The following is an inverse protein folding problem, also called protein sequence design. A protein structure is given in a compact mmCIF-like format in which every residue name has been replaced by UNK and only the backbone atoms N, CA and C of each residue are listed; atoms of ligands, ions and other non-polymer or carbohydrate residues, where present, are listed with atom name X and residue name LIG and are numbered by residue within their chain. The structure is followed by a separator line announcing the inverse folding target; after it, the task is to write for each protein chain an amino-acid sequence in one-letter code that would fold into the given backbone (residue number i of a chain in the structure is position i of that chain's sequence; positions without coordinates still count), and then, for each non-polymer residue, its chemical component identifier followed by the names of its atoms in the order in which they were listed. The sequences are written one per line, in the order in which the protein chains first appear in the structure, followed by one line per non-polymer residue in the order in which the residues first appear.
data_IF_996175733089
#
_entry.id   IF_996175733089
#
_cell.length_a   1.000
_cell.length_b   1.000
_cell.length_c   1.000
_cell.angle_alpha   90.00
_cell.angle_beta   90.00
_cell.angle_gamma   90.00
#
_symmetry.space_group_name_H-M   'P 1'
#
loop_
_entity.id
_entity.type
_entity.pdbx_description
1 polymer ?
#
# COMPACT_ATOMS: atom_id res chain seq x y z
N UNK A 1 11.27 7.03 -1.20
CA UNK A 1 10.59 7.77 0.19
C UNK A 1 11.91 7.96 0.66
N UNK A 2 12.99 6.44 0.83
CA UNK A 2 13.93 6.67 1.80
C UNK A 2 15.42 7.64 1.28
N UNK A 3 14.98 7.39 0.13
CA UNK A 3 16.40 8.51 -0.15
C UNK A 3 15.73 9.82 0.15
N UNK A 4 14.52 10.36 -0.18
CA UNK A 4 14.19 11.91 -0.21
C UNK A 4 14.33 12.17 1.65
N UNK A 5 13.49 11.20 2.69
CA UNK A 5 13.83 11.24 4.05
C UNK A 5 15.47 11.27 4.59
N UNK A 6 15.90 10.80 4.10
CA UNK A 6 17.62 10.54 4.05
C UNK A 6 18.21 12.00 4.12
N UNK A 7 17.91 12.43 2.94
CA UNK A 7 18.40 13.82 2.12
C UNK A 7 17.56 14.75 3.44
N UNK A 8 16.52 15.03 3.69
CA UNK A 8 16.00 15.79 4.21
C UNK A 8 16.42 15.75 5.76
N UNK A 9 16.41 14.65 6.37
CA UNK A 9 15.97 14.49 7.84
C UNK A 9 18.08 14.22 7.95
N UNK A 10 18.81 13.95 7.36
CA UNK A 10 19.95 13.09 7.58
C UNK A 10 19.93 12.01 8.27
N UNK A 11 18.59 11.24 9.04
CA UNK A 11 18.94 9.88 9.09
C UNK A 11 18.14 9.05 8.58
N UNK A 12 18.17 7.77 8.62
CA UNK A 12 17.14 6.60 7.88
C UNK A 12 15.90 6.57 8.16
N UNK A 13 14.66 6.31 7.77
CA UNK A 13 13.02 6.07 8.19
C UNK A 13 13.41 4.65 8.63
N UNK A 14 12.74 4.49 10.08
CA UNK A 14 12.54 3.48 11.51
C UNK A 14 10.98 3.13 10.90
N UNK A 15 10.53 3.61 11.44
CA UNK A 15 8.72 3.48 11.04
C UNK A 15 8.00 3.93 9.76
N UNK A 16 7.57 2.61 9.62
CA UNK A 16 6.29 2.99 8.33
C UNK A 16 5.00 2.98 8.87
N UNK A 17 3.74 3.76 8.29
CA UNK A 17 2.38 2.93 7.78
C UNK A 17 1.90 2.90 6.55
N UNK A 18 1.50 2.02 6.26
CA UNK A 18 0.97 1.51 5.09
C UNK A 18 -0.61 1.65 5.20
N UNK A 19 -1.36 2.54 4.86
CA UNK A 19 -2.56 2.75 4.19
C UNK A 19 -2.58 1.91 3.36
N UNK A 20 -4.52 1.32 3.65
CA UNK A 20 -4.56 0.26 2.27
C UNK A 20 -3.67 -0.70 2.07
N UNK A 21 -2.86 -1.44 3.46
CA UNK A 21 -1.78 -2.28 3.33
C UNK A 21 -2.26 -3.73 2.73
N UNK A 22 -3.24 -4.05 2.09
CA UNK A 22 -4.14 -5.05 1.58
C UNK A 22 -3.28 -6.83 2.43
N UNK A 23 -2.28 -7.20 1.63
CA UNK A 23 -1.27 -8.55 2.26
C UNK A 23 -0.77 -7.96 3.12
N UNK A 24 -0.25 -6.63 3.37
CA UNK A 24 0.66 -6.53 4.00
C UNK A 24 2.40 -6.75 3.47
N UNK A 25 2.27 -6.80 2.33
CA UNK A 25 4.06 -7.20 1.93
C UNK A 25 4.47 -6.59 2.07
N UNK A 26 4.61 -4.78 2.30
CA UNK A 26 5.78 -3.82 2.16
C UNK A 26 6.31 -3.67 3.48
N UNK A 27 5.04 -4.00 4.24
CA UNK A 27 5.12 -3.75 6.13
C UNK A 27 6.14 -4.57 6.02
N UNK A 28 6.18 -6.45 5.87
CA UNK A 28 6.71 -7.36 6.07
C UNK A 28 8.07 -7.46 5.76
N UNK A 29 8.18 -6.45 4.29
CA UNK A 29 9.83 -6.68 3.63
C UNK A 29 10.44 -5.19 4.24
N UNK A 30 9.63 -4.64 4.74
CA UNK A 30 10.13 -3.51 5.33
C UNK A 30 11.14 -3.86 7.06
N UNK A 31 10.53 -4.72 7.55
CA UNK A 31 10.69 -4.84 8.92
C UNK A 31 12.01 -6.08 8.70
N UNK A 32 12.02 -6.96 8.20
CA UNK A 32 13.09 -7.82 7.54
C UNK A 32 14.31 -7.36 7.00
N UNK A 33 14.50 -5.59 6.72
CA UNK A 33 15.71 -5.63 6.17
C UNK A 33 16.33 -4.30 7.47
N UNK A 34 16.07 -4.30 8.26
CA UNK A 34 16.42 -3.68 9.42
C UNK A 34 16.42 -4.14 11.27
N UNK A 35 16.44 -4.33 12.08
CA UNK A 35 15.94 -4.64 13.25
C UNK A 35 15.54 -3.79 14.33
N UNK A 36 16.14 -2.47 13.59
CA UNK A 36 15.29 -1.48 14.31
C UNK A 36 14.47 -0.52 13.63
N UNK A 37 13.90 -1.95 12.45
CA UNK A 37 12.37 -0.91 11.16
C UNK A 37 11.08 -1.81 12.02
N UNK A 38 10.14 -0.77 12.01
CA UNK A 38 8.79 -1.44 12.44
C UNK A 38 7.85 -0.81 11.72
N UNK A 39 6.50 -0.80 11.36
CA UNK A 39 5.89 -1.09 10.45
C UNK A 39 4.23 -1.65 11.09
N UNK A 40 3.23 -0.74 10.55
CA UNK A 40 1.96 -0.14 11.22
C UNK A 40 1.28 -0.57 9.56
N UNK A 41 0.25 -1.46 9.39
CA UNK A 41 -0.39 -1.76 8.29
C UNK A 41 -2.01 -1.60 8.72
N UNK A 42 -2.86 -0.60 7.58
CA UNK A 42 -4.14 -0.27 7.72
C UNK A 42 -4.68 -0.76 7.16
N UNK A 43 -6.30 -1.76 6.90
CA UNK A 43 -7.04 -2.46 5.85
C UNK A 43 -8.31 -2.26 6.40
N UNK A 44 -9.42 -1.67 5.91
CA UNK A 44 -10.96 -2.33 6.25
C UNK A 44 -10.98 -3.92 6.37
N UNK A 45 -10.50 -4.75 5.33
CA UNK A 45 -11.05 -5.98 4.93
C UNK A 45 -10.55 -7.17 5.67
N UNK A 46 -10.91 -7.11 6.72
CA UNK A 46 -10.36 -8.51 7.89
C UNK A 46 -9.81 -9.89 7.08
N UNK A 47 -10.43 -10.18 5.83
CA UNK A 47 -10.21 -11.29 5.89
C UNK A 47 -8.58 -11.12 4.70
N UNK A 48 -8.57 -10.47 4.21
CA UNK A 48 -6.91 -9.98 3.74
C UNK A 48 -6.17 -10.04 4.76
N UNK A 49 -6.03 -9.11 5.62
CA UNK A 49 -5.25 -8.88 6.82
C UNK A 49 -4.77 -10.44 7.36
N UNK A 50 -6.41 -11.31 7.63
CA UNK A 50 -6.30 -12.64 7.95
C UNK A 50 -5.38 -13.27 7.22
N UNK A 51 -5.66 -13.54 5.61
CA UNK A 51 -4.41 -13.99 5.00
C UNK A 51 -2.84 -13.55 5.08
N UNK A 52 -2.91 -12.09 5.34
CA UNK A 52 -1.68 -11.91 5.26
C UNK A 52 -0.79 -11.78 6.67
N UNK A 53 -1.53 -12.47 7.66
CA UNK A 53 -1.20 -12.82 8.83
C UNK A 53 -0.26 -14.43 8.97
N UNK A 54 -1.29 -14.99 8.21
CA UNK A 54 -0.82 -16.85 7.77
C UNK A 54 -0.02 -16.49 6.81
N UNK A 55 0.39 -15.67 6.02
CA UNK A 55 1.48 -15.91 4.62
C UNK A 55 2.40 -15.07 4.64
N UNK A 56 2.21 -14.01 5.23
CA UNK A 56 3.31 -12.55 5.44
C UNK A 56 4.12 -12.67 6.68
N UNK A 57 3.35 -13.14 7.56
CA UNK A 57 3.66 -13.08 9.69
C UNK A 57 4.03 -14.36 9.62
N UNK A 58 3.22 -14.91 9.81
CA UNK A 58 3.76 -16.49 10.39
C UNK A 58 4.96 -17.16 9.74
N UNK A 59 5.80 -16.87 8.48
CA UNK A 59 6.98 -17.03 7.98
C UNK A 59 7.87 -16.47 8.85
N UNK A 60 7.94 -15.16 9.39
CA UNK A 60 9.10 -14.41 10.70
C UNK A 60 9.24 -14.86 11.46
N UNK A 61 10.59 -14.52 11.69
CA UNK A 61 10.52 -14.30 12.42
C UNK A 61 9.97 -13.53 14.34
N UNK A 62 9.93 -14.31 15.78
CA UNK A 62 8.92 -13.80 16.76
C UNK A 62 9.17 -12.28 16.60
N UNK A 63 10.53 -11.97 16.64
CA UNK A 63 10.95 -10.55 16.63
C UNK A 63 10.44 -10.07 15.96
N UNK A 64 10.47 -10.42 14.35
CA UNK A 64 9.81 -9.59 13.60
C UNK A 64 8.30 -9.44 13.31
N UNK A 65 7.56 -10.56 13.55
CA UNK A 65 6.56 -10.33 14.02
C UNK A 65 5.89 -9.39 15.04
N UNK A 66 6.44 -9.41 16.14
CA UNK A 66 6.60 -7.89 17.02
C UNK A 66 6.35 -6.92 16.99
N UNK A 67 7.34 -6.40 15.77
CA UNK A 67 7.17 -5.26 14.86
C UNK A 67 6.77 -4.93 13.50
N UNK A 68 5.52 -5.57 13.19
CA UNK A 68 4.48 -5.19 12.51
C UNK A 68 3.05 -5.03 13.19
N UNK A 69 2.33 -4.20 13.13
CA UNK A 69 1.44 -4.49 13.94
C UNK A 69 -0.10 -3.45 12.46
N UNK A 70 -1.27 -4.86 12.51
CA UNK A 70 -1.91 -4.65 11.47
C UNK A 70 -3.26 -4.53 12.05
N UNK A 71 -3.67 -3.34 12.18
CA UNK A 71 -5.13 -2.58 11.94
C UNK A 71 -6.29 -3.39 11.06
N UNK A 72 -7.25 -3.80 11.57
CA UNK A 72 -8.77 -3.35 10.75
C UNK A 72 -9.27 -1.96 10.86
N UNK A 73 -8.71 -1.19 10.20
CA UNK A 73 -9.09 0.31 11.05
C UNK A 73 -9.47 1.04 9.05
N UNK A 74 -10.76 2.32 9.60
CA UNK A 74 -10.48 2.63 8.56
C UNK A 74 -9.06 4.12 8.55
N UNK A 75 -8.84 4.25 7.46
CA UNK A 75 -7.89 5.36 7.49
C UNK A 75 -8.22 6.84 7.61
N UNK A 76 -9.46 7.32 7.94
CA UNK A 76 -10.09 8.21 7.94
C UNK A 76 -10.06 8.65 9.40
N UNK A 77 -10.09 7.08 10.44
CA UNK A 77 -9.82 7.71 11.77
C UNK A 77 -9.13 6.97 12.87
N UNK A 78 -8.55 6.09 11.53
CA UNK A 78 -7.42 5.48 12.84
C UNK A 78 -6.17 6.37 12.92
N UNK A 79 -5.67 6.10 14.40
CA UNK A 79 -4.86 6.78 14.89
C UNK A 79 -3.58 6.01 15.57
N UNK A 80 -2.44 5.30 14.68
CA UNK A 80 -1.80 4.45 15.03
C UNK A 80 -1.04 5.81 15.55
N UNK A 81 0.38 5.03 15.98
CA UNK A 81 1.81 5.91 16.57
C UNK A 81 2.36 6.86 15.60
N UNK A 82 3.07 7.38 15.54
CA UNK A 82 2.92 8.59 14.75
C UNK A 82 4.55 8.09 13.95
N UNK A 83 4.85 8.08 12.66
CA UNK A 83 5.51 7.28 11.61
C UNK A 83 6.66 8.31 11.12
N UNK A 84 7.67 8.04 10.57
CA UNK A 84 8.64 8.41 9.38
C UNK A 84 8.16 8.84 8.26
N UNK A 85 7.42 7.40 7.63
CA UNK A 85 6.54 7.24 6.21
C UNK A 85 5.38 6.89 6.46
N UNK A 86 4.26 7.65 6.03
CA UNK A 86 3.39 6.64 5.57
C UNK A 86 3.24 6.71 3.72
N UNK A 87 2.63 5.28 3.55
CA UNK A 87 2.30 5.28 2.30
C UNK A 87 0.74 5.08 1.93
N UNK A 88 0.35 5.59 0.88
CA UNK A 88 -1.10 5.03 0.02
C UNK A 88 -0.43 4.88 -1.41
N UNK A 89 -0.25 3.10 -1.96
CA UNK A 89 0.04 2.70 -3.38
C UNK A 89 -1.11 2.42 -4.00
N UNK A 90 -0.90 1.69 -4.99
CA UNK A 90 -1.68 1.10 -6.00
C UNK A 90 -3.01 2.26 -5.90
N UNK A 91 -2.83 3.83 -5.96
CA UNK A 91 -3.87 4.51 -5.90
C UNK A 91 -5.08 4.39 -5.56
N UNK A 92 -4.75 4.03 -3.98
CA UNK A 92 -5.99 3.05 -3.09
C UNK A 92 -6.70 4.48 -2.32
N UNK A 93 -5.97 5.45 -2.11
CA UNK A 93 -6.58 6.76 -2.06
C UNK A 93 -7.67 7.41 -3.46
N UNK A 94 -7.80 6.85 -4.53
CA UNK A 94 -8.33 7.68 -5.36
C UNK A 94 -10.02 7.08 -5.01
N UNK A 95 -10.54 6.02 -4.32
CA UNK A 95 -11.40 5.34 -3.31
C UNK A 95 -12.68 6.65 -2.67
N UNK A 96 -11.75 7.42 -2.57
CA UNK A 96 -12.19 9.12 -1.86
C UNK A 96 -12.38 9.94 -3.08
N UNK A 97 -13.70 9.80 -3.33
CA UNK A 97 -14.86 10.81 -4.40
C UNK A 97 -14.97 12.13 -4.52
N UNK A 98 -14.85 12.59 -2.74
CA UNK A 98 -15.27 13.92 -2.47
C UNK A 98 -14.34 14.34 -1.61
N UNK A 99 -14.04 15.53 -2.00
CA UNK A 99 -13.17 16.71 -1.45
C UNK A 99 -12.63 16.50 0.00
N UNK A 100 -14.30 16.38 0.58
CA UNK A 100 -14.41 16.22 2.18
C UNK A 100 -13.35 15.01 2.99
N UNK A 101 -13.98 14.11 2.60
CA UNK A 101 -13.35 12.83 2.21
C UNK A 101 -11.86 12.76 2.37
N UNK A 102 -11.49 13.25 1.40
CA UNK A 102 -9.93 13.40 0.62
C UNK A 102 -8.86 14.05 1.26
N UNK A 103 -9.56 15.38 1.99
CA UNK A 103 -9.09 16.48 3.28
C UNK A 103 -8.90 15.99 4.32
N UNK A 104 -9.86 15.04 4.61
CA UNK A 104 -9.90 14.29 6.16
C UNK A 104 -8.92 13.46 6.40
N UNK A 105 -8.76 12.59 5.18
CA UNK A 105 -7.79 11.62 4.95
C UNK A 105 -6.80 12.19 4.66
N UNK A 106 -6.09 13.19 4.35
CA UNK A 106 -4.88 13.75 4.32
C UNK A 106 -4.57 14.78 5.58
N UNK A 107 -5.34 15.04 6.87
CA UNK A 107 -5.42 15.49 7.48
C UNK A 107 -5.17 14.06 8.56
N UNK A 108 -5.59 13.35 8.46
CA UNK A 108 -5.23 11.95 9.54
C UNK A 108 -3.61 12.34 8.73
N UNK A 109 -3.55 11.50 8.08
CA UNK A 109 -2.27 11.20 7.60
C UNK A 109 -0.99 12.15 8.16
N UNK A 110 -1.37 13.68 7.97
CA UNK A 110 -0.41 14.39 8.72
C UNK A 110 -0.42 14.45 10.09
N UNK A 111 -1.53 14.11 10.81
CA UNK A 111 -1.46 14.08 12.18
C UNK A 111 -0.59 12.60 12.75
N UNK A 112 -0.38 11.37 11.97
CA UNK A 112 0.33 10.52 12.04
C UNK A 112 2.11 10.45 11.45
N UNK A 113 1.87 11.55 11.26
CA UNK A 113 3.72 11.63 10.79
C UNK A 113 4.49 12.54 12.05
N UNK A 114 5.44 12.23 12.25
CA UNK A 114 6.72 12.50 12.52
C UNK A 114 7.27 14.20 12.22
N UNK A 115 7.48 15.33 12.96
CA UNK A 115 7.93 15.86 12.63
C UNK A 115 8.93 16.10 11.24
N UNK A 116 8.76 16.44 10.14
CA UNK A 116 9.83 16.28 8.55
C UNK A 116 9.13 14.63 8.13
N UNK A 117 8.22 13.93 8.40
CA UNK A 117 8.04 12.62 8.50
C UNK A 117 7.41 13.03 6.69
N UNK A 118 7.51 12.34 5.94
CA UNK A 118 7.10 12.20 4.25
C UNK A 118 6.20 11.23 4.29
N UNK A 119 4.81 11.45 3.43
CA UNK A 119 3.62 10.83 2.75
C UNK A 119 4.07 10.85 1.50
N UNK A 120 3.94 9.33 0.99
CA UNK A 120 4.78 9.17 -0.19
C UNK A 120 2.92 8.48 -0.78
N UNK A 121 2.22 8.73 -1.99
CA UNK A 121 1.53 7.83 -2.91
C UNK A 121 1.72 7.98 -4.14
N UNK A 122 0.82 7.23 -4.96
CA UNK A 122 0.82 7.49 -6.53
C UNK A 122 -0.48 7.53 -6.88
N UNK A 123 -0.48 7.62 -7.96
CA UNK A 123 -1.44 8.28 -8.64
C UNK A 123 -2.17 7.54 -10.18
N UNK A 124 -3.14 7.43 -10.35
CA UNK A 124 -3.69 6.94 -11.88
C UNK A 124 -4.41 7.65 -12.23
N UNK A 125 -3.96 8.24 -13.34
CA UNK A 125 -4.28 9.58 -14.09
C UNK A 125 -3.33 9.42 -15.31
N UNK A 126 -3.45 10.65 -16.08
CA UNK A 126 -3.26 10.60 -18.01
C UNK A 126 -3.80 10.48 -18.66
N UNK A 127 -3.50 10.56 -20.16
CA UNK A 127 -4.42 10.50 -21.06
C UNK A 127 -5.46 9.29 -21.59
N UNK A 128 -4.42 8.49 -21.00
CA UNK A 128 -4.65 6.91 -20.86
C UNK A 128 -6.14 6.16 -19.85
N UNK A 129 -5.91 6.98 -18.96
CA UNK A 129 -6.71 6.79 -18.01
C UNK A 129 -8.20 6.87 -18.13
N UNK A 130 -8.21 7.62 -19.44
CA UNK A 130 -9.51 8.26 -20.02
C UNK A 130 -10.05 7.14 -21.38
N UNK A 131 -9.28 6.08 -21.18
CA UNK A 131 -9.33 5.28 -22.73
C UNK A 131 -9.98 4.08 -22.76
N UNK A 132 -11.24 4.27 -23.13
CA UNK A 132 -11.73 2.61 -22.71
C UNK A 132 -11.85 1.57 -23.41
N UNK A 133 -11.75 0.18 -22.61
CA UNK A 133 -11.16 -1.29 -23.75
C UNK A 133 -9.71 -0.90 -23.83
N UNK A 134 -9.47 -0.34 -22.94
CA UNK A 134 -7.70 -0.59 -23.42
C UNK A 134 -6.94 -1.46 -22.49
N UNK A 135 -6.96 -2.86 -23.05
CA UNK A 135 -6.30 -4.02 -22.30
C UNK A 135 -4.45 -3.50 -22.36
N UNK A 136 -4.08 -4.01 -21.34
CA UNK A 136 -2.59 -4.60 -21.02
C UNK A 136 -2.94 -5.32 -20.88
N UNK A 137 -1.83 -6.47 -21.60
CA UNK A 137 -1.42 -7.78 -21.47
C UNK A 137 0.02 -7.96 -20.99
N UNK A 138 0.35 -8.45 -19.76
CA UNK A 138 1.86 -8.77 -19.41
C UNK A 138 1.81 -10.10 -19.23
N UNK A 139 2.79 -10.96 -20.03
CA UNK A 139 3.40 -11.77 -19.39
C UNK A 139 3.89 -11.86 -18.66
N UNK A 140 3.65 -12.58 -17.31
CA UNK A 140 4.71 -13.30 -16.58
C UNK A 140 5.19 -13.95 -15.71
N UNK A 141 6.90 -14.19 -16.14
CA UNK A 141 7.50 -15.16 -16.11
C UNK A 141 7.17 -16.05 -15.21
N UNK A 142 7.15 -17.52 -14.92
CA UNK A 142 7.33 -18.08 -13.53
C UNK A 142 8.30 -17.93 -12.91
N UNK A 143 8.00 -18.04 -11.57
CA UNK A 143 8.88 -17.75 -10.56
C UNK A 143 8.83 -18.65 -9.31
N UNK A 144 9.71 -18.91 -8.45
CA UNK A 144 10.07 -19.39 -7.15
C UNK A 144 9.67 -18.35 -5.82
N UNK A 145 8.60 -18.73 -5.14
CA UNK A 145 8.47 -17.79 -3.68
C UNK A 145 9.59 -17.64 -2.84
N UNK A 146 9.60 -16.66 -2.14
CA UNK A 146 10.71 -16.93 -0.95
C UNK A 146 10.33 -18.06 0.00
N UNK A 147 9.07 -18.60 -0.06
CA UNK A 147 8.35 -19.69 0.85
C UNK A 147 8.80 -20.95 0.18
N UNK A 148 9.50 -21.21 -1.33
CA UNK A 148 9.63 -22.05 -2.13
C UNK A 148 8.19 -22.89 -2.81
N UNK A 149 6.95 -21.70 -2.96
CA UNK A 149 6.34 -21.77 -4.01
C UNK A 149 6.35 -21.58 -5.65
N UNK A 150 6.24 -22.77 -6.03
CA UNK A 150 6.36 -22.12 -7.46
C UNK A 150 5.16 -21.88 -8.06
N UNK A 151 5.09 -20.42 -8.66
CA UNK A 151 4.15 -20.16 -9.26
C UNK A 151 4.36 -20.55 -11.02
N UNK A 152 3.38 -21.02 -11.39
CA UNK A 152 3.70 -20.55 -13.54
C UNK A 152 3.83 -19.73 -13.78
N UNK A 153 4.19 -19.42 -15.01
CA UNK A 153 4.16 -18.33 -15.65
C UNK A 153 2.53 -18.02 -15.85
N UNK A 154 1.82 -16.67 -16.10
CA UNK A 154 0.95 -16.40 -16.55
C UNK A 154 0.34 -15.06 -16.70
N UNK A 155 -0.57 -14.75 -17.82
CA UNK A 155 -0.56 -13.36 -17.86
C UNK A 155 -1.52 -12.71 -17.32
N UNK A 156 -1.48 -11.50 -16.73
CA UNK A 156 -2.01 -10.06 -16.20
C UNK A 156 -2.52 -9.28 -17.11
N UNK A 157 -3.71 -9.30 -16.98
CA UNK A 157 -4.30 -8.56 -17.92
C UNK A 157 -5.04 -7.12 -17.04
N UNK A 158 -4.90 -5.92 -16.97
CA UNK A 158 -5.15 -5.01 -17.20
C UNK A 158 -6.14 -4.43 -18.15
N UNK A 159 -6.90 -4.40 -17.48
CA UNK A 159 -8.92 -4.18 -18.15
C UNK A 159 -9.61 -3.01 -17.64
N UNK A 160 -9.48 -2.03 -18.90
CA UNK A 160 -9.96 -0.60 -18.78
C UNK A 160 -11.54 -0.77 -18.81
N UNK A 161 -12.53 -1.14 -18.67
CA UNK A 161 -13.48 -1.37 -18.95
C UNK A 161 -14.59 -0.24 -19.14
N UNK A 162 -14.61 0.79 -18.60
CA UNK A 162 -15.51 1.50 -18.54
C UNK A 162 -14.87 3.03 -18.11
N UNK A 163 -14.99 3.99 -18.99
CA UNK A 163 -14.87 5.52 -18.25
C UNK A 163 -16.05 6.20 -18.59
N UNK A 164 -16.27 7.28 -18.05
CA UNK A 164 -17.56 8.15 -17.47
C UNK A 164 -16.86 9.82 -18.02
N UNK A 165 -17.34 10.04 -18.81
CA UNK A 165 -16.66 11.45 -18.90
C UNK A 165 -17.22 12.34 -18.18
N UNK A 166 -18.41 12.26 -17.31
CA UNK A 166 -19.27 13.58 -17.10
C UNK A 166 -18.56 13.77 -15.34
N UNK A 167 -18.61 12.14 -14.82
CA UNK A 167 -17.93 12.31 -13.14
C UNK A 167 -16.38 11.50 -13.20
N UNK A 168 -15.67 11.58 -14.54
CA UNK A 168 -14.69 10.76 -14.44
C UNK A 168 -14.42 9.57 -13.51
N UNK A 169 -15.67 8.66 -13.34
CA UNK A 169 -15.22 7.29 -12.81
C UNK A 169 -14.76 6.44 -13.65
N UNK A 170 -13.92 5.46 -13.45
CA UNK A 170 -13.30 4.39 -14.21
C UNK A 170 -13.61 3.36 -13.23
N UNK A 171 -13.97 2.14 -14.22
CA UNK A 171 -14.40 0.61 -13.38
C UNK A 171 -12.70 -0.07 -14.54
N UNK A 172 -12.02 -1.00 -13.69
CA UNK A 172 -10.99 -1.38 -14.11
C UNK A 172 -11.00 -2.76 -13.89
N UNK A 173 -10.93 -3.58 -14.44
CA UNK A 173 -10.37 -4.89 -13.75
C UNK A 173 -9.12 -5.94 -14.19
N UNK A 174 -8.92 -6.69 -13.23
CA UNK A 174 -7.22 -7.65 -13.50
C UNK A 174 -8.11 -9.24 -13.41
N UNK A 175 -7.41 -9.53 -14.39
CA UNK A 175 -7.62 -11.18 -15.00
C UNK A 175 -6.73 -11.72 -15.16
#
# INVERSE_FOLDING_TARGET
GRRVYKRHNKTEPKQIREDFCGTALLATCWTQQNPTHSACGIDLHQPTLDWAKQHHLVPLTPDEQARIDLRCEDVLTTQPPKVDLTFALNFSFCVFKHRKQLLTYFKNVRSGLKKNGLFILDIYGGTESTIVKNNKVRDIPGFTTQQGIDVPCFEYIWDQAVYNPINHHTTCHIH
#
